data_IF_116802272591
#
_entry.id   IF_116802272591
#
_cell.length_a   1.000
_cell.length_b   1.000
_cell.length_c   1.000
_cell.angle_alpha   90.00
_cell.angle_beta   90.00
_cell.angle_gamma   90.00
#
_symmetry.space_group_name_H-M   'P 1'
#
loop_
_entity.id
_entity.type
_entity.pdbx_description
1 polymer ?
#
# COMPACT_ATOMS: atom_id res chain seq x y z
N UNK A 1 18.62 -7.46 -6.94
CA UNK A 1 18.23 -7.83 -5.93
C UNK A 1 17.60 -6.32 -5.48
N UNK A 2 17.09 -5.82 -5.52
CA UNK A 2 16.36 -4.23 -4.65
C UNK A 2 15.31 -4.90 -4.02
N UNK A 3 15.53 -6.01 -2.99
CA UNK A 3 14.58 -6.24 -2.60
C UNK A 3 13.62 -5.63 -1.53
N UNK A 4 12.33 -5.08 -1.82
CA UNK A 4 11.27 -4.07 -0.58
C UNK A 4 12.04 -4.51 0.74
N UNK A 5 13.34 -5.16 1.44
CA UNK A 5 14.23 -4.82 2.20
C UNK A 5 15.04 -3.90 1.82
N UNK A 6 14.89 -2.97 1.46
CA UNK A 6 15.26 -1.93 1.36
C UNK A 6 14.10 -0.58 2.16
N UNK A 7 13.30 -1.26 2.43
CA UNK A 7 12.32 -0.85 3.12
C UNK A 7 12.46 -1.18 4.36
N UNK A 8 14.15 -1.63 4.48
CA UNK A 8 14.57 -1.91 6.61
C UNK A 8 14.74 -0.46 6.65
N UNK A 9 14.81 0.71 6.18
CA UNK A 9 14.51 2.16 6.69
C UNK A 9 13.16 2.58 6.96
N UNK A 10 11.90 1.49 6.35
CA UNK A 10 10.34 1.64 7.17
C UNK A 10 10.58 1.61 7.95
N UNK A 11 11.34 1.21 9.17
CA UNK A 11 11.61 2.07 10.19
C UNK A 11 11.08 2.89 10.63
N UNK A 12 11.70 4.21 9.58
CA UNK A 12 12.43 5.41 10.18
C UNK A 12 10.72 6.17 9.67
N UNK A 13 9.95 5.39 8.23
CA UNK A 13 8.47 5.76 8.29
C UNK A 13 8.05 5.54 8.59
N UNK A 14 6.93 6.71 9.36
CA UNK A 14 5.61 7.04 10.28
C UNK A 14 4.67 6.38 9.23
N UNK A 15 4.66 4.43 9.36
CA UNK A 15 3.28 3.76 8.71
C UNK A 15 2.88 3.43 9.29
N UNK A 16 1.89 3.83 9.36
CA UNK A 16 0.97 2.46 10.61
C UNK A 16 0.90 1.12 10.21
N UNK A 17 1.12 0.59 11.66
CA UNK A 17 1.66 -1.28 11.73
C UNK A 17 1.12 -1.78 10.20
N UNK A 18 -0.95 -2.10 9.69
CA UNK A 18 -1.19 -2.67 8.59
C UNK A 18 -0.14 -2.11 7.41
N UNK A 19 0.13 -0.99 6.98
CA UNK A 19 0.78 -1.05 5.77
C UNK A 19 1.85 -1.81 5.60
N UNK A 20 2.61 -1.73 6.53
CA UNK A 20 3.92 -2.84 6.56
C UNK A 20 4.05 -3.84 6.83
N UNK A 21 2.85 -4.39 7.49
CA UNK A 21 2.27 -5.75 6.89
C UNK A 21 2.05 -6.05 5.75
N UNK A 22 1.17 -5.29 5.12
CA UNK A 22 0.34 -5.93 3.87
C UNK A 22 1.79 -5.57 2.65
N UNK A 23 2.90 -4.55 3.04
CA UNK A 23 4.01 -5.11 2.25
C UNK A 23 4.71 -5.68 2.49
N UNK A 24 4.74 -6.26 3.67
CA UNK A 24 5.58 -7.73 4.09
C UNK A 24 4.80 -8.87 3.00
N UNK A 25 3.71 -9.10 3.31
CA UNK A 25 2.50 -9.76 2.18
C UNK A 25 2.61 -9.77 0.99
N UNK A 26 2.73 -8.64 0.62
CA UNK A 26 3.31 -8.55 -0.79
C UNK A 26 4.13 -9.33 -1.77
N UNK A 27 5.39 -8.82 -0.69
CA UNK A 27 6.84 -9.50 -0.35
C UNK A 27 6.97 -10.75 -0.52
N UNK A 28 6.14 -11.39 0.43
CA UNK A 28 5.94 -13.05 0.85
C UNK A 28 5.07 -13.56 -0.36
N UNK A 29 4.64 -13.40 -1.53
CA UNK A 29 3.43 -13.38 -2.54
C UNK A 29 2.55 -14.27 -1.77
N UNK A 30 1.82 -13.51 -0.87
CA UNK A 30 0.79 -13.80 0.31
C UNK A 30 -0.46 -13.32 0.41
N UNK A 31 -0.71 -12.36 -0.60
CA UNK A 31 -1.88 -11.81 -0.60
C UNK A 31 -2.72 -12.58 -0.67
N UNK A 32 -3.97 -12.64 -0.44
CA UNK A 32 -5.20 -13.33 -0.78
C UNK A 32 -5.99 -13.05 -1.95
N UNK A 33 -5.23 -13.01 -3.19
CA UNK A 33 -5.29 -12.91 -4.55
C UNK A 33 -6.05 -14.23 -5.37
N UNK A 34 -6.75 -14.64 -5.95
CA UNK A 34 -7.08 -16.11 -6.78
C UNK A 34 -6.18 -17.28 -6.58
N UNK A 35 -5.10 -16.64 -7.69
CA UNK A 35 -3.79 -17.49 -7.85
C UNK A 35 -3.09 -17.89 -6.92
N UNK A 36 -3.06 -17.15 -5.68
CA UNK A 36 -2.72 -17.33 -4.25
C UNK A 36 -3.97 -18.51 -3.39
N UNK A 37 -4.64 -18.02 -3.59
CA UNK A 37 -5.74 -19.09 -2.96
C UNK A 37 -5.91 -20.69 -3.57
N UNK A 38 -5.66 -20.47 -4.73
CA UNK A 38 -5.44 -21.86 -5.57
C UNK A 38 -4.36 -22.83 -5.22
N UNK A 39 -3.54 -21.88 -4.71
CA UNK A 39 -1.44 -22.80 -4.75
C UNK A 39 -2.13 -23.01 -3.14
N UNK A 40 -2.81 -22.43 -2.67
CA UNK A 40 -3.37 -22.83 -1.22
C UNK A 40 -4.00 -23.77 -0.98
N UNK A 41 -4.52 -24.89 -2.15
CA UNK A 41 -5.58 -25.61 -2.07
C UNK A 41 -6.95 -25.78 -1.97
N UNK A 42 -7.10 -24.09 -1.82
CA UNK A 42 -8.51 -23.57 -1.63
C UNK A 42 -9.13 -23.48 -3.09
N UNK A 43 -10.19 -24.09 -3.64
CA UNK A 43 -11.21 -24.97 -4.77
C UNK A 43 -11.57 -23.19 -5.18
N UNK A 44 -11.11 -22.50 -5.93
CA UNK A 44 -11.35 -20.63 -6.66
C UNK A 44 -10.86 -21.19 -8.08
N UNK A 45 -12.11 -20.09 -9.03
CA UNK A 45 -11.31 -20.22 -9.97
C UNK A 45 -10.14 -19.02 -10.10
N UNK A 46 -9.17 -19.16 -11.03
CA UNK A 46 -8.18 -17.63 -10.65
C UNK A 46 -8.53 -17.23 -11.76
N UNK A 47 -8.91 -17.28 -12.18
CA UNK A 47 -10.09 -15.88 -13.67
C UNK A 47 -10.30 -14.53 -12.75
N UNK A 48 -9.84 -14.15 -12.80
CA UNK A 48 -10.63 -12.62 -12.39
C UNK A 48 -11.84 -12.44 -13.01
N UNK A 49 -13.03 -12.23 -11.93
CA UNK A 49 -14.71 -12.37 -11.85
C UNK A 49 -15.13 -11.32 -12.87
N UNK A 50 -14.13 -10.28 -13.18
CA UNK A 50 -15.16 -9.49 -13.52
C UNK A 50 -14.66 -9.02 -15.08
N UNK A 51 -13.13 -9.88 -15.63
CA UNK A 51 -12.86 -9.58 -17.17
C UNK A 51 -13.10 -11.16 -17.71
N UNK A 52 -12.96 -12.04 -16.67
CA UNK A 52 -13.40 -13.44 -17.41
C UNK A 52 -12.11 -14.18 -18.20
N UNK A 53 -10.74 -13.16 -18.74
CA UNK A 53 -9.85 -14.00 -18.98
C UNK A 53 -8.49 -14.03 -18.33
N UNK A 54 -7.75 -12.84 -17.85
CA UNK A 54 -7.11 -12.95 -16.68
C UNK A 54 -6.44 -13.89 -15.74
N UNK A 55 -5.35 -13.95 -15.20
CA UNK A 55 -5.13 -14.62 -13.79
C UNK A 55 -5.10 -13.62 -12.45
N UNK A 56 -5.99 -13.63 -11.77
CA UNK A 56 -5.91 -12.52 -10.81
C UNK A 56 -4.28 -12.95 -9.89
N UNK A 57 -3.57 -12.83 -10.08
CA UNK A 57 -2.12 -12.50 -9.29
C UNK A 57 -1.85 -11.12 -8.62
N UNK A 58 -1.27 -11.17 -7.92
CA UNK A 58 -0.42 -9.95 -7.37
C UNK A 58 -0.47 -8.25 -8.19
N UNK A 59 0.11 -8.49 -9.27
CA UNK A 59 0.31 -7.87 -10.06
C UNK A 59 -0.96 -7.41 -10.43
N UNK A 60 -1.34 -8.22 -11.20
CA UNK A 60 -2.78 -7.87 -11.81
C UNK A 60 -3.91 -7.49 -10.46
N UNK A 61 -4.12 -7.47 -9.52
CA UNK A 61 -5.20 -7.21 -8.80
C UNK A 61 -4.50 -5.68 -8.37
N UNK A 62 -3.29 -5.50 -7.99
CA UNK A 62 -2.62 -4.20 -7.94
C UNK A 62 -2.35 -3.03 -8.90
N UNK A 63 -2.15 -3.52 -10.00
CA UNK A 63 -1.27 -2.67 -11.44
C UNK A 63 -2.49 -3.39 -12.38
N UNK A 64 -2.66 -4.11 -12.48
CA UNK A 64 -3.64 -4.50 -14.32
C UNK A 64 -4.51 -4.38 -14.29
N UNK A 65 -5.59 -4.78 -12.95
CA UNK A 65 -6.52 -4.46 -12.91
C UNK A 65 -7.39 -3.74 -13.59
N UNK A 66 -8.48 -3.14 -13.85
CA UNK A 66 -8.83 -2.06 -14.66
C UNK A 66 -9.76 -1.09 -13.71
N UNK A 67 -9.90 -1.54 -12.79
CA UNK A 67 -10.18 -0.64 -11.65
C UNK A 67 -9.43 0.54 -10.89
N UNK A 68 -7.78 -0.76 -10.62
CA UNK A 68 -6.50 -0.49 -9.90
C UNK A 68 -5.89 0.48 -10.82
N UNK A 69 -5.51 0.15 -12.18
CA UNK A 69 -5.48 1.19 -12.97
C UNK A 69 -5.81 2.53 -13.04
N UNK A 70 -7.85 2.62 -13.05
CA UNK A 70 -8.31 3.79 -12.75
C UNK A 70 -7.99 4.45 -11.40
N UNK A 71 -7.99 3.71 -10.15
CA UNK A 71 -7.37 4.62 -8.89
C UNK A 71 -5.85 4.85 -8.99
N UNK A 72 -5.08 4.40 -9.73
CA UNK A 72 -3.78 4.63 -9.73
C UNK A 72 -3.63 6.16 -10.97
N UNK A 73 -4.63 6.32 -11.53
CA UNK A 73 -4.54 7.39 -13.07
C UNK A 73 -4.96 8.82 -11.85
N UNK A 74 -6.16 8.12 -10.85
CA UNK A 74 -6.81 9.22 -10.43
C UNK A 74 -5.83 9.84 -9.02
N UNK A 75 -5.26 8.89 -8.74
CA UNK A 75 -5.01 9.37 -7.56
C UNK A 75 -3.60 10.69 -7.78
N UNK A 76 -3.06 10.97 -6.75
CA UNK A 76 -2.07 12.44 -6.44
C UNK A 76 -0.77 11.62 -7.12
N UNK A 77 -0.35 10.47 -7.27
CA UNK A 77 0.64 10.28 -7.87
C UNK A 77 0.18 10.25 -9.53
N UNK A 78 -1.04 10.19 -10.10
CA UNK A 78 -1.26 10.24 -11.87
C UNK A 78 -0.58 8.96 -12.42
N UNK A 79 -0.60 7.68 -11.82
CA UNK A 79 0.76 6.71 -11.97
C UNK A 79 -0.12 6.04 -13.35
N UNK A 80 0.09 6.52 -14.59
CA UNK A 80 -0.31 5.39 -15.81
C UNK A 80 0.58 3.91 -15.72
N UNK A 81 -0.09 2.87 -14.92
CA UNK A 81 0.52 1.67 -14.79
C UNK A 81 0.65 1.30 -15.94
N UNK A 82 -0.33 1.10 -16.97
CA UNK A 82 -0.30 0.56 -18.10
C UNK A 82 1.25 0.67 -19.00
N UNK A 83 1.70 2.09 -18.67
CA UNK A 83 3.65 2.39 -19.05
C UNK A 83 4.24 1.92 -18.53
N UNK A 84 4.19 1.61 -17.22
CA UNK A 84 4.89 0.88 -16.29
C UNK A 84 5.42 -0.48 -17.06
N UNK A 85 5.69 -1.19 -17.41
CA UNK A 85 5.96 -2.35 -17.93
C UNK A 85 6.95 -3.58 -16.71
N UNK A 86 5.81 -4.42 -16.06
CA UNK A 86 6.31 -5.77 -15.39
C UNK A 86 5.51 -6.70 -15.67
N UNK A 87 6.46 -7.74 -15.31
CA UNK A 87 5.59 -8.82 -15.15
C UNK A 87 5.51 -9.80 -14.09
N UNK A 88 6.01 -9.08 -12.97
CA UNK A 88 5.44 -9.44 -11.62
C UNK A 88 5.58 -8.49 -10.69
N UNK A 89 4.69 -8.21 -9.32
CA UNK A 89 4.61 -7.44 -8.55
C UNK A 89 5.81 -6.44 -8.05
N UNK A 90 7.16 -7.40 -8.02
CA UNK A 90 8.01 -6.80 -7.20
C UNK A 90 9.00 -6.25 -8.50
N UNK A 91 8.85 -6.24 -9.24
CA UNK A 91 9.55 -5.45 -10.80
C UNK A 91 8.58 -4.46 -10.88
N UNK A 92 7.32 -4.21 -10.66
CA UNK A 92 6.71 -2.85 -10.37
C UNK A 92 7.32 -1.98 -9.18
N UNK A 93 7.32 -3.21 -8.10
CA UNK A 93 7.87 -2.39 -6.43
C UNK A 93 8.97 -1.74 -6.63
N UNK A 94 9.85 -2.08 -7.29
CA UNK A 94 11.36 -1.90 -7.75
C UNK A 94 11.21 -0.66 -8.51
N UNK A 95 10.60 -0.47 -9.43
CA UNK A 95 10.52 0.82 -10.56
C UNK A 95 10.14 2.06 -9.73
N UNK A 96 9.06 1.71 -8.79
CA UNK A 96 8.49 2.97 -8.00
C UNK A 96 9.81 3.58 -7.08
N UNK A 97 10.23 2.33 -6.48
CA UNK A 97 11.62 2.24 -5.45
C UNK A 97 12.87 3.24 -6.21
N UNK A 98 12.70 2.88 -7.00
CA UNK A 98 13.83 3.37 -7.85
C UNK A 98 14.21 4.72 -8.02
N UNK A 99 12.69 5.77 -7.80
CA UNK A 99 12.65 6.94 -7.76
C UNK A 99 13.54 7.52 -6.55
N UNK A 100 13.89 6.90 -5.67
CA UNK A 100 14.37 7.25 -4.51
C UNK A 100 14.14 8.43 -3.63
N UNK A 101 12.41 8.73 -3.62
CA UNK A 101 12.01 9.73 -3.00
C UNK A 101 11.42 9.35 -1.89
N UNK A 102 11.29 9.59 -1.02
CA UNK A 102 10.97 8.80 0.57
C UNK A 102 9.12 9.46 0.81
N UNK A 103 9.08 10.84 0.49
CA UNK A 103 7.81 11.38 0.09
C UNK A 103 6.67 10.54 -0.28
N UNK A 104 7.46 10.14 -1.66
CA UNK A 104 6.58 9.70 -2.63
C UNK A 104 5.92 7.92 -2.57
N UNK A 105 7.32 7.46 -2.12
CA UNK A 105 7.31 6.18 -1.77
C UNK A 105 6.28 6.15 -0.21
N UNK A 106 6.20 7.02 0.22
CA UNK A 106 5.14 7.17 1.52
C UNK A 106 4.12 7.35 1.78
N UNK A 107 3.40 8.17 -0.16
CA UNK A 107 2.78 8.23 -0.15
C UNK A 107 1.93 7.15 -1.69
N UNK A 108 2.93 6.46 -2.29
CA UNK A 108 2.65 5.32 -3.26
C UNK A 108 2.34 4.13 -1.96
N UNK A 109 2.79 3.76 -1.00
CA UNK A 109 3.14 2.65 0.15
C UNK A 109 1.41 2.49 0.75
N UNK A 110 0.83 4.17 0.85
CA UNK A 110 -1.05 4.14 1.56
C UNK A 110 -1.49 3.94 0.33
N UNK A 111 -1.57 4.08 -0.76
CA UNK A 111 -2.33 4.10 -1.86
C UNK A 111 -2.27 3.01 -2.24
N UNK A 112 -1.28 2.13 -2.03
CA UNK A 112 -1.02 0.67 -2.40
C UNK A 112 -1.80 -0.26 -1.36
N UNK A 113 -2.01 -0.01 -0.40
CA UNK A 113 -2.74 -0.40 0.32
C UNK A 113 -4.05 0.14 0.71
N UNK A 114 -4.42 1.30 -0.01
CA UNK A 114 -6.17 1.40 -0.15
C UNK A 114 -6.40 0.86 -1.42
N UNK A 115 -6.02 0.46 -2.17
CA UNK A 115 -6.62 -0.20 -3.68
C UNK A 115 -6.82 -1.60 -3.24
N UNK A 116 -5.99 -1.95 -2.25
CA UNK A 116 -5.94 -3.50 -2.01
C UNK A 116 -7.46 -3.61 -1.13
N UNK A 117 -7.32 -2.65 -0.14
CA UNK A 117 -8.57 -2.36 0.68
C UNK A 117 -9.80 -2.19 0.16
N UNK A 118 -9.58 -1.30 -1.38
CA UNK A 118 -10.86 -1.00 -1.76
C UNK A 118 -11.58 -2.39 -2.61
N UNK A 119 -10.13 -3.55 -2.99
CA UNK A 119 -10.82 -3.85 -3.82
C UNK A 119 -11.04 -5.23 -2.66
N UNK A 120 -10.83 -5.30 -2.06
CA UNK A 120 -11.25 -6.45 -1.21
C UNK A 120 -12.87 -6.08 -0.09
N UNK A 121 -13.45 -5.08 -0.03
CA UNK A 121 -14.31 -4.62 0.64
C UNK A 121 -15.84 -4.75 0.03
N UNK A 122 -15.61 -5.32 -1.41
CA UNK A 122 -16.87 -5.67 -2.14
C UNK A 122 -18.30 -5.26 -1.94
N UNK A 123 -18.13 -3.87 -1.79
CA UNK A 123 -19.11 -3.04 -1.51
C UNK A 123 -19.24 -2.51 -3.17
N UNK A 124 -20.50 -3.10 -3.89
CA UNK A 124 -20.91 -2.76 -5.23
C UNK A 124 -20.44 -1.17 -6.09
N UNK A 125 -19.59 -1.34 -6.64
CA UNK A 125 -18.34 -0.47 -7.29
C UNK A 125 -18.91 0.55 -8.42
N UNK A 126 -20.63 1.52 -8.07
CA UNK A 126 -20.91 2.25 -8.90
C UNK A 126 -20.83 4.22 -8.15
N UNK A 127 -20.66 3.69 -6.86
CA UNK A 127 -20.65 4.48 -6.32
C UNK A 127 -19.72 5.37 -5.31
N UNK A 128 -18.38 4.62 -4.90
CA UNK A 128 -17.44 4.70 -3.56
C UNK A 128 -16.41 4.66 -3.90
N UNK A 129 -16.33 4.74 -5.62
CA UNK A 129 -14.81 5.03 -5.81
C UNK A 129 -14.45 6.65 -6.04
N UNK A 130 -15.06 7.53 -5.92
CA UNK A 130 -15.12 8.85 -6.14
C UNK A 130 -14.93 9.30 -4.70
N UNK A 131 -15.78 8.53 -3.58
CA UNK A 131 -15.73 8.72 -1.91
C UNK A 131 -14.08 8.88 -1.38
N UNK A 132 -13.67 7.26 -1.35
CA UNK A 132 -12.87 6.81 -1.69
C UNK A 132 -11.14 7.87 -1.34
N UNK A 133 -11.52 8.09 -3.01
CA UNK A 133 -10.42 9.13 -3.70
C UNK A 133 -10.52 10.53 -3.03
N UNK A 134 -11.43 10.97 -2.16
CA UNK A 134 -11.91 11.91 -2.10
C UNK A 134 -12.06 12.77 -0.94
N UNK A 135 -12.27 11.29 -0.26
CA UNK A 135 -12.42 11.70 1.69
C UNK A 135 -11.54 10.84 2.74
N UNK A 136 -11.34 9.46 1.65
CA UNK A 136 -10.24 8.70 2.70
C UNK A 136 -8.92 9.24 2.43
N UNK A 137 -8.40 9.38 1.51
CA UNK A 137 -7.36 10.31 1.16
C UNK A 137 -6.81 11.27 1.94
N UNK A 138 -7.74 12.43 1.81
CA UNK A 138 -7.46 13.60 2.87
C UNK A 138 -7.45 13.05 4.61
N UNK A 139 -8.59 12.11 5.31
CA UNK A 139 -8.50 11.49 6.76
C UNK A 139 -7.34 11.00 6.62
N UNK A 140 -7.01 10.08 5.99
CA UNK A 140 -5.76 9.36 6.31
C UNK A 140 -4.60 9.66 6.41
N UNK A 141 -4.09 11.13 5.54
CA UNK A 141 -3.03 12.05 5.83
C UNK A 141 -3.70 13.25 6.94
N UNK A 142 -4.84 13.50 7.25
CA UNK A 142 -4.82 13.76 8.54
C UNK A 142 -4.98 13.36 10.03
N UNK A 143 -5.58 12.11 9.91
CA UNK A 143 -4.64 11.17 10.66
C UNK A 143 -3.10 11.07 11.23
N UNK A 144 -2.60 10.55 9.83
CA UNK A 144 -0.87 10.52 10.23
C UNK A 144 -0.52 11.94 10.68
N UNK A 145 -0.71 12.99 9.95
CA UNK A 145 -0.65 14.16 11.01
C UNK A 145 -0.87 13.97 12.09
N UNK A 146 -2.11 13.81 13.03
CA UNK A 146 -2.41 13.55 14.36
C UNK A 146 -1.52 12.99 15.00
N UNK A 147 -1.54 11.24 14.51
CA UNK A 147 -0.52 10.74 14.52
C UNK A 147 1.20 10.86 15.03
N UNK A 148 1.78 11.46 13.86
CA UNK A 148 2.68 12.10 13.98
C UNK A 148 3.10 13.35 14.76
N UNK A 149 2.10 14.33 15.50
CA UNK A 149 2.25 14.98 16.26
C UNK A 149 1.88 14.28 17.72
N UNK A 150 1.23 13.30 18.15
CA UNK A 150 0.95 12.58 19.32
C UNK A 150 2.53 12.00 19.91
N UNK A 151 2.96 11.59 18.48
CA UNK A 151 4.33 10.53 18.61
C UNK A 151 5.24 11.40 18.97
N UNK A 152 5.53 12.34 18.70
CA UNK A 152 6.60 13.59 18.69
C UNK A 152 6.45 14.06 19.83
N UNK A 153 5.15 14.70 20.73
CA UNK A 153 4.60 14.27 21.86
C UNK A 153 5.32 13.89 22.78
N UNK A 154 5.29 12.65 22.50
CA UNK A 154 5.75 11.51 23.65
C UNK A 154 7.02 11.82 23.56
N UNK A 155 7.70 11.74 22.11
CA UNK A 155 8.96 11.77 22.80
C UNK A 155 9.91 12.75 23.34
N UNK A 156 9.45 14.05 22.87
CA UNK A 156 9.92 15.22 23.56
C UNK A 156 9.62 15.09 25.52
N UNK A 157 8.52 14.54 25.62
CA UNK A 157 8.40 13.82 27.16
C UNK A 157 9.14 13.23 27.74
N UNK A 158 9.38 11.73 26.78
CA UNK A 158 10.40 10.87 27.53
C UNK A 158 11.92 11.65 27.18
N UNK A 159 12.03 12.30 26.85
CA UNK A 159 13.17 13.14 26.60
C UNK A 159 13.81 14.21 28.07
N UNK A 160 12.17 15.20 28.25
CA UNK A 160 12.26 15.63 28.95
C UNK A 160 12.47 15.01 30.91
N UNK A 161 11.39 14.14 30.58
CA UNK A 161 11.64 13.13 31.87
C UNK A 161 13.18 12.71 32.06
N UNK A 162 14.23 11.99 30.93
CA UNK A 162 15.78 11.93 30.88
C UNK A 162 16.03 12.92 31.30
N UNK A 163 16.45 13.83 31.04
CA UNK A 163 16.97 15.46 31.70
C UNK A 163 16.76 15.45 33.74
N UNK A 164 15.55 15.61 33.56
CA UNK A 164 15.03 15.45 34.89
C UNK A 164 16.22 14.34 35.67
N UNK A 165 15.93 13.04 35.53
CA UNK A 165 16.17 12.20 36.02
C UNK A 165 17.95 12.33 35.85
N UNK A 166 18.83 12.89 35.02
CA UNK A 166 20.00 13.37 35.11
C UNK A 166 20.33 14.39 36.22
N UNK A 167 19.86 15.24 36.33
CA UNK A 167 20.21 16.10 37.14
C UNK A 167 19.83 15.81 38.98
N UNK A 168 19.29 14.46 39.41
CA UNK A 168 19.58 13.98 40.47
C UNK A 168 20.39 13.47 40.53
#
# INVERSE_FOLDING_TARGET
MVSLLRLKDVSNLIFHIWVKQFLWRIDLNSLPCLANLARRGISVDVMCSWCGHEFEDQLYSLNDYPISRSYWLASPLGIQSDQVPATDVRMWLDSVASLKDDQLLETFSVLLWNCWALKNQQVSWELELLFAIRVDFPLCMQFEGRYKAEEAEKVALLEALRHLQTLQ
#
